data_IF_308079744184
#
_entry.id   IF_308079744184
#
_cell.length_a   1.000
_cell.length_b   1.000
_cell.length_c   1.000
_cell.angle_alpha   90.00
_cell.angle_beta   90.00
_cell.angle_gamma   90.00
#
_symmetry.space_group_name_H-M   'P 1'
#
loop_
_entity.id
_entity.type
_entity.pdbx_description
1 polymer ?
#
# COMPACT_ATOMS: atom_id res chain seq x y z
N UNK A 1 -24.33 8.28 -28.55
CA UNK A 1 -25.02 8.31 -27.60
C UNK A 1 -23.61 8.82 -26.44
N UNK A 2 -24.07 10.23 -25.77
CA UNK A 2 -22.87 10.51 -24.99
C UNK A 2 -22.98 9.71 -23.17
N UNK A 3 -22.20 8.73 -23.34
CA UNK A 3 -22.12 8.18 -21.84
C UNK A 3 -21.36 9.45 -21.11
N UNK A 4 -22.09 10.49 -20.33
CA UNK A 4 -21.79 11.29 -19.61
C UNK A 4 -21.15 10.10 -18.35
N UNK A 5 -19.97 10.92 -17.67
CA UNK A 5 -19.71 9.71 -16.77
C UNK A 5 -20.43 10.09 -15.78
N UNK A 6 -20.71 9.00 -14.76
CA UNK A 6 -21.43 9.32 -14.19
C UNK A 6 -20.55 9.86 -12.75
N UNK A 7 -20.88 10.63 -11.98
CA UNK A 7 -20.64 11.32 -10.98
C UNK A 7 -20.93 10.48 -10.00
N UNK A 8 -19.75 10.12 -9.28
CA UNK A 8 -19.49 8.78 -7.89
C UNK A 8 -20.48 7.78 -8.65
N UNK A 9 -21.00 7.35 -9.79
CA UNK A 9 -21.75 5.95 -9.58
C UNK A 9 -23.08 6.67 -9.70
N UNK A 10 -23.73 7.81 -8.86
CA UNK A 10 -24.72 8.16 -9.26
C UNK A 10 -25.61 8.64 -10.63
N UNK A 11 -27.01 8.34 -10.98
CA UNK A 11 -27.55 8.68 -11.93
C UNK A 11 -27.87 10.53 -12.01
N UNK A 12 -28.36 11.55 -12.41
CA UNK A 12 -28.41 12.68 -12.29
C UNK A 12 -29.22 13.05 -11.57
N UNK A 13 -30.73 12.06 -10.97
CA UNK A 13 -31.58 12.65 -9.72
C UNK A 13 -30.78 12.36 -8.80
N UNK A 14 -30.01 11.36 -8.28
CA UNK A 14 -29.37 11.01 -6.83
C UNK A 14 -28.46 12.07 -6.93
N UNK A 15 -27.86 12.57 -7.93
CA UNK A 15 -26.76 13.68 -7.65
C UNK A 15 -27.14 14.63 -6.96
N UNK A 16 -28.59 15.39 -7.83
CA UNK A 16 -28.96 16.50 -7.78
C UNK A 16 -29.93 16.34 -6.02
N UNK A 17 -30.27 15.21 -5.95
CA UNK A 17 -31.06 14.84 -4.39
C UNK A 17 -30.09 14.83 -3.27
N UNK A 18 -28.30 14.67 -3.48
CA UNK A 18 -27.51 14.45 -3.00
C UNK A 18 -27.20 16.23 -2.46
N UNK A 19 -27.04 17.21 -4.06
CA UNK A 19 -26.72 18.64 -3.51
C UNK A 19 -27.38 19.10 -2.93
N UNK A 20 -28.92 18.39 -3.15
CA UNK A 20 -30.24 19.59 -2.26
C UNK A 20 -29.69 19.08 -0.99
N UNK A 21 -29.47 17.76 -0.54
CA UNK A 21 -29.33 17.76 1.20
C UNK A 21 -29.25 19.02 1.78
N UNK A 22 -29.49 19.27 2.77
CA UNK A 22 -29.48 20.35 4.08
C UNK A 22 -27.76 20.12 4.26
N UNK A 23 -27.28 19.20 4.79
CA UNK A 23 -26.11 18.66 5.39
C UNK A 23 -24.97 19.28 4.38
N UNK A 24 -25.10 18.50 3.04
CA UNK A 24 -23.94 18.76 2.17
C UNK A 24 -24.27 20.42 1.74
N UNK A 25 -25.32 21.04 1.60
CA UNK A 25 -25.33 22.37 1.07
C UNK A 25 -24.72 23.14 2.01
N UNK A 26 -24.98 23.26 3.56
CA UNK A 26 -24.41 23.61 4.69
C UNK A 26 -22.94 23.44 4.51
N UNK A 27 -22.54 22.24 4.51
CA UNK A 27 -20.90 21.67 4.81
C UNK A 27 -20.46 22.90 3.34
N UNK A 28 -20.80 22.64 1.70
CA UNK A 28 -20.11 23.53 0.77
C UNK A 28 -20.15 24.53 1.26
N UNK A 29 -21.36 25.16 1.58
CA UNK A 29 -21.85 26.93 1.97
C UNK A 29 -20.72 27.09 2.94
N UNK A 30 -20.26 26.35 3.90
CA UNK A 30 -19.36 26.62 4.75
C UNK A 30 -17.68 26.82 4.57
N UNK A 31 -17.62 26.05 3.87
CA UNK A 31 -16.57 25.71 2.47
C UNK A 31 -16.37 26.84 1.87
N UNK A 32 -17.63 27.42 1.23
CA UNK A 32 -17.51 28.69 0.38
C UNK A 32 -17.58 30.01 1.20
N UNK A 33 -18.06 29.71 2.37
CA UNK A 33 -17.96 31.30 3.37
C UNK A 33 -16.41 31.43 4.11
N UNK A 34 -16.18 30.27 4.11
CA UNK A 34 -14.61 30.72 4.91
C UNK A 34 -13.65 30.90 3.76
N UNK A 35 -13.45 30.67 2.78
CA UNK A 35 -12.62 31.28 1.74
C UNK A 35 -12.92 32.62 1.22
N UNK A 36 -14.11 32.92 1.07
CA UNK A 36 -14.27 34.69 1.06
C UNK A 36 -14.56 35.61 2.38
N UNK A 37 -14.42 34.85 3.60
CA UNK A 37 -14.27 36.05 5.02
C UNK A 37 -13.60 36.03 5.56
N UNK A 38 -12.04 35.09 4.75
CA UNK A 38 -10.81 35.52 5.51
C UNK A 38 -10.69 35.65 7.28
N UNK A 39 -11.59 34.65 7.33
CA UNK A 39 -11.72 34.33 9.37
C UNK A 39 -10.98 33.52 9.56
N UNK A 40 -10.08 33.84 10.75
CA UNK A 40 -9.29 33.03 11.45
C UNK A 40 -10.54 32.23 12.29
N UNK A 41 -10.74 30.80 11.66
CA UNK A 41 -11.58 29.89 12.68
C UNK A 41 -10.54 29.09 13.52
N UNK A 42 -10.51 29.18 14.93
CA UNK A 42 -10.11 28.56 16.06
C UNK A 42 -10.41 27.02 15.56
N UNK A 43 -10.45 25.97 15.17
CA UNK A 43 -9.74 24.49 15.33
C UNK A 43 -10.55 23.41 15.25
N UNK A 44 -12.07 24.09 15.55
CA UNK A 44 -13.54 22.55 16.30
C UNK A 44 -14.68 22.98 15.30
N UNK A 45 -14.71 23.65 13.88
CA UNK A 45 -15.91 23.56 13.51
C UNK A 45 -16.35 22.65 12.12
N UNK A 46 -15.52 22.65 11.30
CA UNK A 46 -15.31 21.76 9.99
C UNK A 46 -15.76 20.64 10.52
N UNK A 47 -16.42 19.76 10.64
CA UNK A 47 -17.15 18.38 11.04
C UNK A 47 -17.74 17.65 9.44
N UNK A 48 -17.14 17.94 8.84
CA UNK A 48 -17.03 16.68 7.70
C UNK A 48 -18.82 16.04 7.91
N UNK A 49 -19.89 16.13 6.84
CA UNK A 49 -21.11 15.05 7.42
C UNK A 49 -20.58 13.67 7.18
N UNK A 50 -21.07 12.75 8.02
CA UNK A 50 -21.17 11.78 7.51
C UNK A 50 -21.49 10.90 6.49
N UNK A 51 -22.30 11.66 5.60
CA UNK A 51 -22.58 11.64 4.34
C UNK A 51 -21.69 11.40 3.51
N UNK A 52 -21.06 12.28 3.83
CA UNK A 52 -19.91 12.79 2.51
C UNK A 52 -18.65 11.67 2.73
N UNK A 53 -18.36 11.34 4.32
CA UNK A 53 -17.51 10.64 4.75
C UNK A 53 -17.96 8.99 3.83
N UNK A 54 -19.08 8.62 3.98
CA UNK A 54 -19.70 7.06 3.33
C UNK A 54 -19.25 7.19 1.85
N UNK A 55 -19.64 8.75 1.17
CA UNK A 55 -19.31 8.78 -0.13
C UNK A 55 -17.60 8.43 -0.78
N UNK A 56 -16.53 8.98 0.88
CA UNK A 56 -15.54 8.79 0.11
C UNK A 56 -14.92 7.84 0.21
N UNK A 57 -15.78 6.70 0.90
CA UNK A 57 -15.40 5.31 1.15
C UNK A 57 -15.87 4.71 0.07
N UNK A 58 -17.32 4.85 -0.35
CA UNK A 58 -17.81 4.32 -1.89
C UNK A 58 -16.78 4.22 -2.93
N UNK A 59 -16.48 5.36 -3.11
CA UNK A 59 -15.16 6.00 -3.66
C UNK A 59 -14.16 5.44 -3.71
N UNK A 60 -13.18 5.37 -2.71
CA UNK A 60 -12.09 4.53 -2.83
C UNK A 60 -12.57 2.65 -2.88
N UNK A 61 -13.38 2.05 -2.56
CA UNK A 61 -13.96 0.65 -3.32
C UNK A 61 -14.41 1.03 -4.90
N UNK A 62 -14.92 2.05 -5.06
CA UNK A 62 -14.95 2.05 -6.43
C UNK A 62 -13.54 2.65 -7.25
N UNK A 63 -12.48 3.02 -6.56
CA UNK A 63 -11.31 3.46 -7.34
C UNK A 63 -10.56 2.04 -6.90
N UNK A 64 -10.46 1.23 -5.89
CA UNK A 64 -9.90 -0.05 -5.59
C UNK A 64 -10.47 -1.15 -6.33
N UNK A 65 -9.93 -1.78 -7.37
CA UNK A 65 -10.43 -2.92 -8.36
C UNK A 65 -9.81 -4.38 -7.67
N UNK A 66 -9.65 -4.19 -6.17
CA UNK A 66 -9.27 -5.26 -5.07
C UNK A 66 -10.15 -5.48 -3.94
N UNK A 67 -10.13 -4.47 -3.19
CA UNK A 67 -10.92 -4.01 -2.14
C UNK A 67 -12.40 -4.88 -2.24
N UNK A 68 -13.14 -4.64 -3.25
CA UNK A 68 -14.57 -4.86 -3.31
C UNK A 68 -14.56 -7.04 -3.46
N UNK A 69 -13.53 -7.25 -3.89
CA UNK A 69 -13.17 -8.12 -4.01
C UNK A 69 -12.72 -9.39 -2.83
N UNK A 70 -11.41 -8.87 -1.79
CA UNK A 70 -11.10 -9.38 -0.90
C UNK A 70 -12.11 -9.30 0.30
N UNK A 71 -11.75 -9.75 1.43
CA UNK A 71 -12.50 -9.55 2.46
C UNK A 71 -12.21 -8.48 3.18
N UNK A 72 -13.16 -7.86 3.37
CA UNK A 72 -12.87 -6.50 4.25
C UNK A 72 -13.38 -6.78 5.61
N UNK A 73 -13.20 -6.06 6.49
CA UNK A 73 -13.64 -5.84 7.93
C UNK A 73 -13.23 -4.77 8.34
N UNK A 74 -14.19 -3.98 9.16
CA UNK A 74 -14.23 -3.00 9.85
C UNK A 74 -13.82 -3.25 11.46
N UNK A 75 -12.53 -2.83 11.86
CA UNK A 75 -12.41 -3.23 12.61
C UNK A 75 -12.26 -1.48 14.07
N UNK A 76 -12.25 -1.76 15.16
CA UNK A 76 -12.34 -0.26 16.39
C UNK A 76 -11.63 -0.73 17.04
N UNK A 77 -10.25 -0.49 16.93
CA UNK A 77 -9.25 -0.67 17.86
C UNK A 77 -8.15 -1.38 17.04
N UNK A 78 -7.29 -1.89 17.65
CA UNK A 78 -6.40 -3.31 17.60
C UNK A 78 -7.29 -4.53 17.37
N UNK A 79 -7.55 -5.22 15.73
CA UNK A 79 -8.46 -6.02 15.78
C UNK A 79 -7.60 -7.65 15.56
N UNK A 80 -8.50 -8.25 16.68
CA UNK A 80 -7.46 -10.11 16.68
C UNK A 80 -9.02 -10.36 15.85
N UNK A 81 -8.49 -11.30 14.68
CA UNK A 81 -9.19 -12.41 14.19
C UNK A 81 -8.60 -13.65 14.53
N UNK A 82 -9.83 -14.55 14.75
CA UNK A 82 -9.38 -15.99 14.80
C UNK A 82 -9.42 -16.31 13.59
N UNK A 83 -7.93 -17.09 13.04
CA UNK A 83 -8.52 -17.81 12.25
C UNK A 83 -8.73 -19.36 12.09
N UNK A 84 -9.58 -19.85 11.79
CA UNK A 84 -10.00 -21.11 11.78
C UNK A 84 -8.87 -22.60 11.15
N UNK A 85 -8.04 -22.89 12.29
CA UNK A 85 -7.05 -24.09 11.28
C UNK A 85 -8.05 -24.89 10.22
N UNK A 86 -7.24 -25.97 10.05
CA UNK A 86 -7.53 -27.10 9.42
C UNK A 86 -8.84 -27.79 9.59
N UNK A 87 -9.97 -27.48 8.97
CA UNK A 87 -11.23 -28.36 8.99
C UNK A 87 -11.59 -29.24 9.26
N UNK A 88 -11.53 -30.46 9.99
CA UNK A 88 -11.49 -31.84 10.25
C UNK A 88 -12.77 -32.35 9.35
N UNK A 89 -12.90 -33.35 8.61
CA UNK A 89 -13.74 -33.81 7.81
C UNK A 89 -14.51 -34.57 9.33
N UNK A 90 -15.91 -34.29 8.96
CA UNK A 90 -16.91 -34.64 9.93
C UNK A 90 -17.16 -36.98 9.13
N UNK A 91 -17.53 -37.55 10.66
CA UNK A 91 -17.43 -38.88 10.06
C UNK A 91 -19.28 -39.27 10.29
N UNK A 92 -19.38 -40.23 9.41
CA UNK A 92 -20.43 -40.75 9.22
C UNK A 92 -20.57 -41.91 9.93
N UNK A 93 -21.58 -41.78 11.24
CA UNK A 93 -21.87 -42.79 12.56
C UNK A 93 -23.13 -43.23 12.02
N UNK A 94 -23.46 -44.16 13.05
CA UNK A 94 -24.34 -45.05 12.10
C UNK A 94 -25.45 -44.62 13.70
N UNK A 95 -27.15 -44.56 13.47
CA UNK A 95 -27.67 -43.80 14.27
C UNK A 95 -27.95 -43.65 15.79
N UNK A 96 -27.36 -44.52 16.70
CA UNK A 96 -27.54 -44.96 17.70
C UNK A 96 -25.72 -45.11 18.26
N UNK A 97 -24.54 -44.64 17.55
CA UNK A 97 -23.03 -44.57 17.91
C UNK A 97 -22.87 -43.36 18.48
N UNK A 98 -21.83 -43.19 19.02
CA UNK A 98 -21.48 -41.68 19.66
C UNK A 98 -20.43 -41.06 18.48
N UNK A 99 -20.78 -39.82 18.21
CA UNK A 99 -19.89 -38.70 17.60
C UNK A 99 -18.95 -38.52 17.33
N UNK A 100 -18.00 -38.40 16.94
CA UNK A 100 -16.48 -37.93 16.85
C UNK A 100 -16.27 -36.71 17.35
N UNK A 101 -15.36 -36.76 18.32
CA UNK A 101 -14.71 -35.11 18.60
C UNK A 101 -14.06 -34.57 17.02
N UNK A 102 -14.27 -33.53 16.94
CA UNK A 102 -13.78 -32.78 16.02
C UNK A 102 -12.87 -31.40 17.20
N UNK A 103 -11.70 -31.96 16.63
CA UNK A 103 -10.54 -30.72 17.07
C UNK A 103 -10.67 -29.78 16.09
N UNK A 104 -10.73 -28.58 16.78
CA UNK A 104 -10.58 -27.28 15.45
C UNK A 104 -9.52 -26.47 16.59
N UNK A 105 -8.57 -26.20 15.41
CA UNK A 105 -7.46 -25.39 15.97
C UNK A 105 -7.35 -24.08 15.43
N UNK A 106 -7.58 -22.82 16.47
CA UNK A 106 -7.50 -21.49 16.53
C UNK A 106 -6.57 -20.76 16.48
N UNK A 107 -5.98 -19.95 15.96
CA UNK A 107 -5.15 -18.93 15.62
C UNK A 107 -5.50 -17.52 15.35
N UNK A 108 -4.55 -16.36 16.18
CA UNK A 108 -5.07 -15.15 16.02
C UNK A 108 -4.12 -15.03 15.56
N UNK A 109 -5.17 -13.94 14.32
CA UNK A 109 -4.51 -12.86 13.51
C UNK A 109 -4.63 -11.24 13.89
N UNK A 110 -3.26 -10.54 14.39
CA UNK A 110 -3.26 -9.20 15.07
C UNK A 110 -3.27 -8.43 13.55
N UNK A 111 -4.73 -7.62 13.40
CA UNK A 111 -4.46 -6.54 12.40
C UNK A 111 -4.20 -5.24 13.28
N UNK A 112 -3.39 -4.08 13.10
CA UNK A 112 -2.71 -2.86 13.33
C UNK A 112 -3.11 -1.87 12.26
N UNK A 113 -4.08 -1.04 12.19
CA UNK A 113 -4.47 0.05 11.04
C UNK A 113 -2.93 0.93 11.18
N UNK A 114 -2.38 0.47 9.84
CA UNK A 114 -1.59 1.72 9.27
C UNK A 114 -2.19 2.81 8.47
N UNK A 115 -1.55 4.17 8.68
CA UNK A 115 -2.02 4.77 7.75
C UNK A 115 -1.87 5.35 6.37
N UNK A 116 -2.62 5.10 5.43
CA UNK A 116 -2.37 5.69 4.12
C UNK A 116 -2.78 7.11 3.65
N UNK A 117 -2.42 7.49 2.99
CA UNK A 117 -2.86 9.16 2.84
C UNK A 117 -1.99 9.83 1.90
N UNK A 118 -2.61 10.88 1.50
CA UNK A 118 -1.97 12.12 1.00
C UNK A 118 -2.60 13.59 0.94
N UNK A 119 -1.47 14.38 0.91
CA UNK A 119 -1.90 16.35 0.93
C UNK A 119 -2.18 16.58 -0.77
N UNK A 120 -3.14 17.49 -1.16
CA UNK A 120 -3.01 18.01 -2.03
C UNK A 120 -3.04 19.53 -1.65
N UNK A 121 -2.60 20.52 -2.47
CA UNK A 121 -2.46 22.14 -1.88
C UNK A 121 -2.69 22.83 -3.79
N UNK A 122 -3.58 23.58 -3.16
CA UNK A 122 -4.41 24.38 -4.03
C UNK A 122 -4.15 25.29 -4.04
N UNK A 123 -3.73 26.55 -4.98
CA UNK A 123 -4.16 27.94 -5.06
C UNK A 123 -4.94 28.43 -4.59
N UNK A 124 -5.69 29.39 -3.47
CA UNK A 124 -6.62 30.10 -2.68
C UNK A 124 -7.46 30.57 -3.87
N UNK A 125 -6.73 30.94 -4.81
CA UNK A 125 -7.47 31.84 -6.35
C UNK A 125 -8.21 31.10 -7.00
N UNK A 126 -7.59 29.84 -7.37
CA UNK A 126 -8.29 29.19 -8.29
C UNK A 126 -9.52 28.30 -7.04
N UNK A 127 -9.68 28.00 -6.30
CA UNK A 127 -10.49 27.63 -4.83
C UNK A 127 -11.71 29.07 -5.02
N UNK A 128 -11.26 29.55 -5.49
CA UNK A 128 -12.56 31.17 -5.69
C UNK A 128 -12.99 31.06 -6.69
N UNK A 129 -12.12 30.89 -7.68
CA UNK A 129 -12.82 31.45 -9.50
C UNK A 129 -13.28 29.80 -9.58
N UNK A 130 -13.61 28.87 -8.92
CA UNK A 130 -13.80 27.65 -9.40
C UNK A 130 -15.66 27.22 -8.55
N UNK A 131 -16.38 26.56 -9.48
CA UNK A 131 -17.44 26.35 -9.07
C UNK A 131 -17.42 24.93 -8.70
N UNK A 132 -18.77 24.66 -8.30
CA UNK A 132 -18.75 23.33 -7.15
C UNK A 132 -17.80 21.65 -7.98
N UNK A 133 -17.12 21.82 -8.84
CA UNK A 133 -16.31 20.51 -9.44
C UNK A 133 -15.21 20.35 -8.69
N UNK A 134 -14.54 21.43 -8.48
CA UNK A 134 -13.06 21.53 -8.04
C UNK A 134 -13.21 20.63 -6.26
N UNK A 135 -14.24 20.64 -5.61
CA UNK A 135 -14.12 20.34 -4.25
C UNK A 135 -14.22 18.90 -4.54
N UNK A 136 -15.33 18.12 -5.66
CA UNK A 136 -15.31 16.95 -5.51
C UNK A 136 -14.17 16.14 -6.50
N UNK A 137 -13.36 16.55 -7.53
CA UNK A 137 -12.42 16.34 -8.20
C UNK A 137 -11.03 16.30 -7.19
N UNK A 138 -10.86 16.89 -6.24
CA UNK A 138 -9.73 16.58 -4.73
C UNK A 138 -10.32 15.27 -4.54
N UNK A 139 -11.30 15.18 -3.79
CA UNK A 139 -12.00 14.08 -3.31
C UNK A 139 -11.99 13.03 -4.18
N UNK A 140 -12.13 12.90 -5.03
CA UNK A 140 -11.68 11.80 -6.27
C UNK A 140 -10.28 11.45 -6.17
N UNK A 141 -9.54 12.48 -7.01
CA UNK A 141 -8.13 12.49 -7.06
C UNK A 141 -7.19 11.65 -5.54
N UNK A 142 -7.71 12.19 -4.27
CA UNK A 142 -7.12 11.86 -3.39
C UNK A 142 -7.82 10.46 -2.48
N UNK A 143 -9.23 9.66 -3.26
CA UNK A 143 -9.81 8.50 -3.32
C UNK A 143 -8.77 7.29 -4.03
N UNK A 144 -8.67 8.13 -5.37
CA UNK A 144 -7.92 7.31 -6.38
C UNK A 144 -6.84 6.75 -5.98
N UNK A 145 -6.04 7.92 -5.20
CA UNK A 145 -4.77 7.94 -4.86
C UNK A 145 -4.71 6.52 -4.08
N UNK A 146 -5.56 6.96 -2.72
CA UNK A 146 -5.56 5.96 -1.88
C UNK A 146 -5.76 4.30 -2.14
N UNK A 147 -6.91 4.32 -2.99
CA UNK A 147 -7.47 3.03 -3.74
C UNK A 147 -6.08 2.25 -4.37
N UNK A 148 -5.20 2.93 -5.62
CA UNK A 148 -4.98 2.45 -6.21
C UNK A 148 -3.11 1.89 -5.37
N UNK A 149 -2.87 2.75 -4.05
CA UNK A 149 -1.49 2.37 -2.82
C UNK A 149 -2.30 0.93 -2.06
N UNK A 150 -3.76 1.34 -1.87
CA UNK A 150 -4.07 -0.29 -1.17
C UNK A 150 -4.25 -1.51 -1.89
N UNK A 151 -4.68 -1.63 -3.54
CA UNK A 151 -4.69 -2.27 -4.26
C UNK A 151 -2.79 -2.94 -4.73
N UNK A 152 -2.32 -2.35 -4.74
CA UNK A 152 -0.87 -2.43 -4.31
C UNK A 152 -0.20 -2.83 -3.30
N UNK A 153 -0.62 -2.39 -2.34
CA UNK A 153 -0.42 -3.27 -0.87
C UNK A 153 -1.22 -4.42 -0.81
N UNK A 154 -2.19 -4.65 -1.14
CA UNK A 154 -2.66 -6.21 -1.42
C UNK A 154 -1.95 -7.20 -2.04
N UNK A 155 -1.28 -6.41 -3.32
CA UNK A 155 -0.85 -7.74 -4.04
C UNK A 155 1.09 -7.79 -3.49
N UNK A 156 1.23 -6.80 -3.38
CA UNK A 156 3.31 -6.48 -3.06
C UNK A 156 3.33 -6.06 -1.66
N UNK A 157 2.85 -5.65 -0.84
CA UNK A 157 3.02 -4.68 0.23
C UNK A 157 3.65 -5.36 1.45
N UNK A 158 4.86 -4.94 1.93
CA UNK A 158 5.86 -6.03 2.86
C UNK A 158 5.41 -6.55 3.65
N UNK A 159 4.06 -6.14 4.60
CA UNK A 159 3.95 -6.42 5.93
C UNK A 159 4.74 -5.27 7.16
N UNK A 160 5.01 -4.40 6.66
CA UNK A 160 5.52 -3.36 7.80
C UNK A 160 5.21 -2.13 7.23
N UNK A 161 4.58 -1.72 8.45
CA UNK A 161 3.98 -0.22 8.25
C UNK A 161 2.88 -0.13 6.94
N UNK A 162 2.80 -1.34 6.15
CA UNK A 162 1.29 -1.72 5.29
C UNK A 162 0.95 -2.74 5.16
N UNK A 163 0.09 -2.76 5.10
CA UNK A 163 -0.63 -4.91 4.67
C UNK A 163 0.52 -5.73 3.80
N UNK A 164 0.46 -6.92 4.52
CA UNK A 164 1.24 -8.00 3.45
C UNK A 164 0.27 -8.44 2.23
N UNK A 165 1.10 -8.22 1.38
CA UNK A 165 0.76 -8.52 -0.22
C UNK A 165 0.64 -10.49 -0.36
N UNK A 166 0.12 -10.34 -1.03
CA UNK A 166 -0.50 -11.76 -1.72
C UNK A 166 0.84 -12.04 -2.01
N UNK A 167 1.58 -11.38 -2.89
CA UNK A 167 2.64 -12.55 -3.67
C UNK A 167 3.61 -12.49 -3.05
N UNK A 168 3.82 -11.05 -1.79
CA UNK A 168 4.97 -11.26 -0.70
C UNK A 168 4.90 -12.46 0.11
N UNK A 169 3.85 -13.04 0.45
CA UNK A 169 3.39 -14.23 1.71
C UNK A 169 4.19 -15.48 0.27
N UNK A 170 3.87 -15.30 -0.78
CA UNK A 170 4.01 -16.24 -1.81
C UNK A 170 5.30 -16.60 -1.74
N UNK A 171 6.21 -15.45 -1.67
CA UNK A 171 7.90 -15.48 -1.70
C UNK A 171 8.42 -15.81 -0.19
N UNK A 172 7.91 -15.87 0.68
CA UNK A 172 8.72 -16.12 2.22
C UNK A 172 8.86 -17.28 1.80
N UNK A 173 10.22 -17.78 2.14
CA UNK A 173 11.00 -19.33 2.48
C UNK A 173 10.98 -19.65 3.75
N UNK A 174 10.63 -18.78 4.93
CA UNK A 174 10.65 -19.25 6.06
C UNK A 174 9.65 -18.59 6.79
N UNK A 175 9.50 -19.04 7.98
CA UNK A 175 7.92 -18.74 8.66
C UNK A 175 8.64 -17.40 9.64
N UNK A 176 7.17 -16.46 9.64
CA UNK A 176 8.13 -14.87 10.73
C UNK A 176 7.98 -15.65 11.86
N UNK A 177 8.82 -15.43 12.73
CA UNK A 177 9.35 -15.22 13.88
C UNK A 177 7.61 -15.41 15.11
N UNK A 178 6.84 -14.48 14.45
CA UNK A 178 5.10 -14.51 15.13
C UNK A 178 4.11 -15.59 14.84
N UNK A 179 5.11 -16.09 13.86
CA UNK A 179 3.57 -17.23 13.15
C UNK A 179 3.08 -18.37 14.01
N UNK A 180 1.81 -18.00 13.70
CA UNK A 180 1.18 -19.40 15.52
C UNK A 180 1.22 -20.90 14.54
N UNK A 181 2.04 -21.00 15.02
CA UNK A 181 2.69 -22.87 14.74
C UNK A 181 1.41 -23.60 15.19
N UNK A 182 0.53 -23.12 16.03
CA UNK A 182 -0.33 -24.44 16.77
C UNK A 182 -1.61 -24.49 16.41
N UNK A 183 -1.85 -23.69 15.24
CA UNK A 183 -3.16 -24.02 14.71
C UNK A 183 -3.09 -24.60 13.20
N UNK A 184 -1.87 -24.29 12.46
CA UNK A 184 -1.77 -24.73 11.28
C UNK A 184 0.10 -24.34 10.63
N UNK A 185 0.51 -25.67 10.00
CA UNK A 185 1.68 -25.61 9.81
C UNK A 185 2.18 -24.79 8.80
N UNK A 186 3.26 -23.88 8.97
CA UNK A 186 3.74 -23.01 8.15
C UNK A 186 3.92 -23.63 6.46
N UNK A 187 3.60 -23.09 5.68
CA UNK A 187 4.21 -23.90 4.02
C UNK A 187 4.74 -22.98 3.11
N UNK A 188 6.11 -23.73 2.59
CA UNK A 188 6.98 -22.87 1.75
C UNK A 188 6.24 -23.23 0.75
N UNK A 189 5.88 -22.18 0.26
CA UNK A 189 4.83 -21.41 -1.15
C UNK A 189 5.69 -20.55 -2.12
N UNK A 190 6.96 -20.41 -2.08
CA UNK A 190 7.84 -19.89 -2.98
C UNK A 190 8.38 -20.95 -4.39
N UNK A 191 8.62 -22.02 -3.90
CA UNK A 191 8.67 -23.26 -4.80
C UNK A 191 7.57 -23.61 -5.61
N UNK A 192 6.03 -23.81 -4.91
CA UNK A 192 5.00 -24.27 -5.88
C UNK A 192 3.81 -23.41 -6.35
N UNK A 193 4.08 -22.26 -6.09
CA UNK A 193 2.98 -21.02 -5.90
C UNK A 193 3.91 -19.56 -6.96
N UNK A 194 5.00 -19.87 -6.83
CA UNK A 194 5.25 -18.77 -7.84
C UNK A 194 5.74 -19.68 -9.24
N UNK A 195 5.23 -19.29 -10.25
CA UNK A 195 4.85 -20.31 -11.42
C UNK A 195 5.72 -19.57 -12.92
N UNK A 196 6.46 -20.26 -13.57
CA UNK A 196 6.90 -19.91 -14.86
C UNK A 196 6.46 -20.02 -15.66
N UNK A 197 5.72 -19.25 -17.19
CA UNK A 197 5.64 -20.11 -17.90
C UNK A 197 6.51 -19.67 -19.34
N UNK A 198 7.16 -20.54 -19.56
CA UNK A 198 7.66 -19.83 -20.74
C UNK A 198 7.90 -20.70 -22.45
N UNK A 199 7.99 -19.89 -23.57
CA UNK A 199 8.02 -20.43 -24.51
C UNK A 199 6.43 -21.08 -25.16
N UNK A 200 5.69 -20.61 -24.27
CA UNK A 200 4.04 -21.12 -25.28
C UNK A 200 3.36 -19.91 -25.58
N UNK A 201 3.03 -20.34 -26.62
CA UNK A 201 1.60 -19.54 -27.30
C UNK A 201 0.54 -20.11 -27.72
N UNK A 202 -0.61 -19.37 -27.83
CA UNK A 202 -1.75 -19.36 -27.92
C UNK A 202 -2.39 -20.84 -27.10
N UNK A 203 -3.08 -21.73 -27.64
CA UNK A 203 -3.56 -22.96 -27.38
C UNK A 203 -2.75 -23.69 -25.97
N UNK A 204 -1.19 -23.58 -25.94
CA UNK A 204 -0.32 -24.39 -24.98
C UNK A 204 -0.28 -23.26 -23.75
N UNK A 205 -0.65 -21.89 -24.21
CA UNK A 205 -0.30 -20.92 -23.02
C UNK A 205 -1.09 -20.99 -22.16
N UNK A 206 -2.71 -20.87 -22.66
CA UNK A 206 -4.05 -21.28 -21.49
C UNK A 206 -4.08 -22.01 -21.39
N UNK A 207 -3.38 -23.86 -21.90
CA UNK A 207 -3.36 -24.98 -21.07
C UNK A 207 -2.74 -24.99 -19.90
N UNK A 208 -1.44 -24.23 -19.83
CA UNK A 208 -0.23 -23.89 -18.76
C UNK A 208 -1.15 -22.78 -17.54
N UNK A 209 -1.22 -22.06 -18.11
CA UNK A 209 -2.31 -20.94 -17.15
C UNK A 209 -3.40 -21.79 -16.39
N UNK A 210 -4.12 -22.65 -17.04
CA UNK A 210 -5.71 -23.80 -16.54
C UNK A 210 -4.52 -24.44 -15.45
N UNK A 211 -3.17 -25.31 -16.01
CA UNK A 211 -2.81 -26.32 -15.23
C UNK A 211 -2.27 -25.50 -13.86
N UNK A 212 -1.54 -24.23 -14.13
CA UNK A 212 -1.02 -23.75 -12.90
C UNK A 212 -1.94 -23.13 -11.67
N UNK A 213 -3.16 -23.07 -12.35
CA UNK A 213 -4.59 -23.35 -10.90
C UNK A 213 -5.03 -24.45 -10.59
N UNK A 214 -3.75 -25.41 -10.32
CA UNK A 214 -3.92 -26.80 -9.80
C UNK A 214 -3.59 -26.73 -8.68
N UNK A 215 -2.20 -25.54 -8.28
CA UNK A 215 -1.67 -25.70 -6.90
C UNK A 215 -2.54 -24.73 -6.00
N UNK A 216 -3.59 -24.08 -6.56
CA UNK A 216 -4.20 -23.19 -5.56
C UNK A 216 -5.93 -24.05 -4.77
N UNK A 217 -5.56 -23.72 -3.42
CA UNK A 217 -6.17 -24.74 -2.19
C UNK A 217 -7.59 -24.06 -2.50
N UNK A 218 -8.55 -24.68 -2.79
CA UNK A 218 -10.03 -23.78 -3.20
C UNK A 218 -10.96 -24.53 -2.25
N UNK A 219 -10.53 -25.09 -1.37
CA UNK A 219 -11.18 -25.79 0.05
C UNK A 219 -11.90 -24.49 1.18
N UNK A 220 -11.03 -23.85 1.23
CA UNK A 220 -11.12 -23.18 2.27
C UNK A 220 -11.97 -21.56 1.81
N UNK A 221 -12.58 -21.50 0.11
CA UNK A 221 -13.14 -20.34 0.30
C UNK A 221 -14.43 -20.58 -0.32
N UNK A 222 -15.43 -20.10 -0.32
CA UNK A 222 -16.39 -20.39 -0.96
C UNK A 222 -16.60 -19.09 -1.68
N UNK A 223 -15.73 -18.17 -2.22
CA UNK A 223 -15.75 -16.76 -3.44
C UNK A 223 -15.55 -17.83 -4.70
N UNK A 224 -15.59 -16.80 -5.41
CA UNK A 224 -15.45 -16.98 -7.14
C UNK A 224 -13.60 -16.70 -7.15
N UNK A 225 -12.76 -16.97 -8.29
CA UNK A 225 -11.70 -17.12 -8.51
C UNK A 225 -11.39 -15.57 -8.90
N UNK A 226 -10.25 -14.69 -8.28
CA UNK A 226 -10.30 -13.72 -9.69
C UNK A 226 -8.42 -14.00 -10.64
N UNK A 227 -8.49 -12.72 -11.17
CA UNK A 227 -7.37 -13.00 -12.33
C UNK A 227 -6.69 -11.58 -12.36
N UNK A 228 -6.09 -11.34 -11.54
CA UNK A 228 -5.26 -10.17 -11.65
C UNK A 228 -4.37 -9.76 -12.31
N UNK A 229 -4.48 -9.03 -13.23
CA UNK A 229 -2.68 -8.77 -14.78
C UNK A 229 -3.34 -7.32 -14.66
N UNK A 230 -2.26 -6.67 -15.48
CA UNK A 230 -2.08 -5.14 -16.15
C UNK A 230 -3.28 -5.16 -17.25
N UNK A 231 -3.29 -4.25 -18.00
CA UNK A 231 -3.90 -3.85 -19.12
C UNK A 231 -2.61 -4.63 -20.44
N UNK A 232 -1.60 -4.26 -20.50
CA UNK A 232 -0.28 -5.25 -21.34
C UNK A 232 -0.91 -6.68 -21.59
N UNK A 233 -1.01 -7.30 -20.27
CA UNK A 233 -0.72 -8.80 -20.49
C UNK A 233 -1.96 -8.88 -20.97
N UNK A 234 -3.40 -8.40 -20.58
CA UNK A 234 -4.58 -8.70 -20.91
C UNK A 234 -4.70 -8.88 -22.37
N UNK A 235 -3.95 -7.32 -22.70
CA UNK A 235 -4.15 -7.55 -24.22
C UNK A 235 -3.66 -8.48 -24.93
N UNK A 236 -2.33 -9.01 -24.72
CA UNK A 236 -1.61 -9.91 -24.94
C UNK A 236 -2.22 -11.43 -24.82
N UNK A 237 -2.80 -11.54 -23.58
CA UNK A 237 -3.32 -12.71 -23.65
C UNK A 237 -4.98 -12.90 -24.50
N UNK A 238 -5.74 -11.76 -24.91
CA UNK A 238 -6.57 -11.25 -26.20
C UNK A 238 -6.26 -11.88 -27.37
N UNK A 239 -4.92 -11.25 -27.76
CA UNK A 239 -3.78 -11.55 -29.09
C UNK A 239 -3.79 -12.95 -29.09
N UNK A 240 -3.45 -13.72 -28.41
CA UNK A 240 -3.31 -15.04 -27.99
C UNK A 240 -4.24 -15.72 -28.51
N UNK A 241 -5.61 -15.85 -27.48
CA UNK A 241 -6.44 -15.81 -27.50
C UNK A 241 -7.71 -15.80 -29.61
N UNK A 242 -7.40 -14.39 -29.89
CA UNK A 242 -7.34 -14.28 -31.68
C UNK A 242 -7.01 -15.25 -32.08
N UNK A 243 -5.37 -16.12 -32.11
CA UNK A 243 -4.80 -16.50 -32.88
C UNK A 243 -5.19 -18.01 -32.66
N UNK A 244 -5.99 -18.34 -31.50
CA UNK A 244 -6.64 -19.87 -31.41
C UNK A 244 -7.45 -19.81 -32.20
N UNK A 245 -8.30 -18.82 -32.35
CA UNK A 245 -9.95 -18.78 -33.34
C UNK A 245 -9.48 -18.85 -34.74
N UNK A 246 -8.35 -18.97 -35.25
CA UNK A 246 -7.87 -18.79 -36.55
C UNK A 246 -8.50 -19.63 -37.98
N UNK A 247 -9.94 -20.55 -37.61
CA UNK A 247 -11.20 -20.84 -38.18
C UNK A 247 -11.81 -19.70 -38.70
N UNK A 248 -11.50 -18.71 -38.50
CA UNK A 248 -12.61 -17.50 -39.16
C UNK A 248 -13.59 -17.09 -38.42
N UNK A 249 -13.60 -16.95 -36.96
CA UNK A 249 -14.90 -16.44 -36.00
C UNK A 249 -14.21 -14.78 -35.70
N UNK A 250 -14.25 -13.79 -35.79
CA UNK A 250 -14.52 -12.59 -35.25
C UNK A 250 -14.72 -12.87 -34.19
N UNK A 251 -14.20 -13.02 -32.97
CA UNK A 251 -14.53 -12.80 -31.53
C UNK A 251 -15.16 -11.41 -31.54
N UNK A 252 -16.03 -11.33 -31.22
CA UNK A 252 -17.04 -10.20 -31.48
C UNK A 252 -16.57 -9.57 -30.19
N UNK A 253 -16.17 -8.07 -29.78
CA UNK A 253 -15.37 -7.36 -28.56
C UNK A 253 -16.23 -7.54 -27.83
N UNK A 254 -18.07 -7.87 -27.57
CA UNK A 254 -19.06 -7.84 -27.12
C UNK A 254 -19.09 -9.04 -26.03
N UNK A 255 -18.61 -10.36 -26.23
CA UNK A 255 -18.66 -11.29 -25.84
C UNK A 255 -17.25 -12.71 -25.66
N UNK A 256 -16.17 -11.14 -25.89
CA UNK A 256 -14.66 -12.32 -25.77
C UNK A 256 -14.78 -12.55 -24.20
N UNK A 257 -14.93 -13.67 -24.12
CA UNK A 257 -14.52 -14.49 -22.30
C UNK A 257 -13.09 -15.35 -22.78
N UNK A 258 -12.29 -14.84 -22.45
CA UNK A 258 -11.07 -15.18 -22.06
C UNK A 258 -11.44 -16.24 -21.86
N UNK A 259 -9.98 -16.83 -22.20
CA UNK A 259 -10.32 -19.07 -22.29
C UNK A 259 -9.20 -18.81 -20.89
N UNK A 260 -9.62 -18.53 -19.97
CA UNK A 260 -9.14 -18.63 -18.27
C UNK A 260 -10.65 -19.48 -17.65
N UNK A 261 -9.49 -19.99 -17.21
CA UNK A 261 -10.21 -21.50 -16.26
C UNK A 261 -11.15 -20.73 -14.76
N UNK A 262 -12.44 -20.27 -15.24
CA UNK A 262 -13.32 -19.47 -14.46
C UNK A 262 -13.07 -18.47 -13.35
N UNK A 263 -14.05 -17.53 -12.91
CA UNK A 263 -13.54 -16.14 -12.07
C UNK A 263 -13.31 -15.27 -12.79
N UNK A 264 -13.15 -14.09 -11.91
CA UNK A 264 -13.18 -12.64 -12.77
C UNK A 264 -11.80 -11.96 -13.07
N UNK A 265 -12.08 -11.48 -14.12
CA UNK A 265 -10.72 -11.03 -14.22
C UNK A 265 -10.30 -9.25 -14.12
N UNK A 266 -9.31 -8.90 -13.19
CA UNK A 266 -9.34 -7.28 -12.53
C UNK A 266 -8.17 -7.40 -13.59
N UNK A 267 -8.01 -6.19 -14.05
CA UNK A 267 -7.22 -5.05 -14.99
C UNK A 267 -6.84 -4.29 -14.14
N UNK A 268 -5.48 -4.26 -13.49
CA UNK A 268 -5.37 -3.38 -12.97
C UNK A 268 -4.11 -2.47 -13.87
N UNK A 269 -3.55 -1.28 -13.09
CA UNK A 269 -2.69 -0.57 -13.62
C UNK A 269 -1.25 -1.06 -13.68
N UNK A 270 -0.48 -0.21 -14.82
CA UNK A 270 0.53 -0.91 -14.85
C UNK A 270 1.40 -0.38 -13.48
N UNK A 271 1.19 0.45 -13.04
CA UNK A 271 2.00 1.01 -11.45
C UNK A 271 2.06 -0.12 -10.52
N UNK A 272 0.62 -1.03 -10.58
CA UNK A 272 0.50 -1.63 -9.57
C UNK A 272 1.17 -3.15 -9.66
N UNK A 273 1.30 -4.01 -10.96
CA UNK A 273 1.51 -5.16 -11.37
C UNK A 273 2.23 -5.08 -13.25
N UNK A 274 3.57 -5.54 -13.22
CA UNK A 274 4.46 -5.35 -13.83
C UNK A 274 3.88 -6.43 -14.97
N UNK A 275 4.23 -6.36 -16.75
CA UNK A 275 4.12 -6.67 -17.33
C UNK A 275 4.53 -8.41 -17.54
N UNK A 276 2.99 -9.03 -17.95
CA UNK A 276 3.20 -10.77 -18.00
C UNK A 276 3.42 -11.26 -16.62
N UNK A 277 2.87 -10.42 -15.52
CA UNK A 277 2.38 -10.94 -14.07
C UNK A 277 0.83 -11.10 -14.23
N UNK A 278 0.74 -12.85 -13.43
CA UNK A 278 -0.74 -12.66 -13.22
C UNK A 278 -0.99 -13.15 -11.73
N UNK A 279 -1.60 -12.78 -10.71
CA UNK A 279 -1.97 -12.93 -9.20
C UNK A 279 -3.66 -14.03 -9.54
N UNK A 280 -3.04 -14.92 -9.33
CA UNK A 280 -4.52 -16.00 -9.39
C UNK A 280 -5.24 -16.13 -8.11
N UNK A 281 -6.42 -16.49 -7.44
CA UNK A 281 -6.55 -17.25 -6.07
C UNK A 281 -7.88 -16.57 -5.84
N UNK A 282 -8.12 -16.98 -5.14
CA UNK A 282 -9.48 -16.65 -4.39
C UNK A 282 -9.66 -15.20 -2.92
N UNK A 283 -9.87 -14.40 -3.15
CA UNK A 283 -9.77 -13.00 -2.71
C UNK A 283 -10.40 -12.84 -1.20
N UNK A 284 -11.58 -14.34 -1.39
CA UNK A 284 -11.72 -13.77 0.03
C UNK A 284 -11.18 -14.26 1.49
N UNK A 285 -10.14 -15.30 0.59
CA UNK A 285 -8.95 -15.93 1.84
C UNK A 285 -8.09 -14.25 2.29
N UNK A 286 -8.09 -13.43 1.59
CA UNK A 286 -7.36 -12.23 1.93
C UNK A 286 -8.34 -11.22 2.53
N UNK A 287 -7.51 -10.77 3.97
CA UNK A 287 -8.05 -10.62 5.15
C UNK A 287 -7.55 -8.96 5.10
N UNK A 288 -8.65 -7.74 4.40
CA UNK A 288 -8.48 -6.54 4.64
C UNK A 288 -9.27 -5.79 6.12
N UNK A 289 -8.14 -5.13 6.83
CA UNK A 289 -8.90 -4.74 8.17
C UNK A 289 -9.00 -3.15 7.39
N UNK A 290 -10.07 -2.44 7.51
CA UNK A 290 -10.35 -1.13 7.86
C UNK A 290 -10.62 -1.00 9.38
N UNK A 291 -9.37 0.18 9.76
CA UNK A 291 -9.19 0.63 11.39
C UNK A 291 -9.57 2.43 11.10
N UNK A 292 -11.08 2.57 11.52
CA UNK A 292 -11.72 3.73 11.24
C UNK A 292 -11.66 4.53 10.11
N UNK A 293 -12.67 4.82 9.24
CA UNK A 293 -13.23 5.41 8.03
C UNK A 293 -12.19 6.21 7.53
N UNK A 294 -12.18 6.64 6.21
CA UNK A 294 -11.26 7.59 6.05
C UNK A 294 -11.77 9.00 6.09
N UNK A 295 -10.90 9.62 6.07
CA UNK A 295 -10.86 11.14 7.07
C UNK A 295 -10.07 12.22 6.53
N UNK A 296 -10.87 13.34 5.82
CA UNK A 296 -10.22 14.35 5.06
C UNK A 296 -10.50 15.70 5.77
N UNK A 297 -9.48 16.84 5.60
CA UNK A 297 -9.33 17.65 6.46
C UNK A 297 -8.54 18.89 5.17
N UNK A 298 -9.58 20.09 5.47
CA UNK A 298 -8.91 21.17 4.77
C UNK A 298 -7.82 22.15 5.93
N UNK A 299 -6.56 22.69 5.16
CA UNK A 299 -6.30 24.04 6.23
C UNK A 299 -5.53 24.97 5.69
N UNK A 300 -6.09 25.72 5.62
CA UNK A 300 -5.42 27.01 4.76
C UNK A 300 -5.02 28.05 5.51
N UNK A 301 -4.25 27.75 6.54
CA UNK A 301 -3.01 28.27 7.72
C UNK A 301 -1.79 27.74 7.19
N UNK A 302 -1.58 26.16 6.61
CA UNK A 302 -0.53 25.75 6.83
C UNK A 302 0.82 25.91 5.48
N UNK A 303 0.00 26.27 4.41
CA UNK A 303 0.98 27.06 3.51
C UNK A 303 0.11 28.80 3.43
N UNK A 304 0.38 29.46 4.23
CA UNK A 304 0.06 30.48 4.52
C UNK A 304 0.54 31.48 3.69
N UNK A 305 1.89 31.27 3.64
CA UNK A 305 2.88 32.24 2.85
C UNK A 305 2.73 32.74 1.20
N UNK A 306 2.18 30.83 0.91
CA UNK A 306 1.94 30.54 -0.52
C UNK A 306 0.76 30.44 -0.92
N UNK A 307 -0.31 31.82 -0.51
CA UNK A 307 -1.43 31.22 -0.69
C UNK A 307 -1.99 30.18 -1.15
N UNK A 308 -2.25 29.05 -0.83
CA UNK A 308 -2.54 27.58 -0.69
C UNK A 308 -3.13 26.87 0.12
N UNK A 309 -4.39 26.52 -0.19
CA UNK A 309 -5.40 25.34 1.05
C UNK A 309 -4.59 24.14 0.73
N UNK A 310 -4.60 23.55 2.18
CA UNK A 310 -4.03 22.11 2.11
C UNK A 310 -5.60 21.40 2.33
N UNK A 311 -5.52 20.36 1.16
CA UNK A 311 -6.54 18.68 1.72
C UNK A 311 -5.97 17.98 1.54
N UNK A 312 -5.93 17.39 3.24
CA UNK A 312 -5.90 16.16 3.49
C UNK A 312 -6.48 15.03 3.57
N UNK A 313 -6.23 13.68 2.90
CA UNK A 313 -6.92 12.74 3.09
C UNK A 313 -6.06 11.74 3.14
N UNK A 314 -6.30 10.87 4.82
CA UNK A 314 -6.29 9.91 5.23
C UNK A 314 -7.20 8.51 5.07
N UNK A 315 -6.66 7.59 5.16
CA UNK A 315 -6.85 6.39 5.86
C UNK A 315 -6.19 5.01 6.60
N UNK A 316 -7.14 4.15 7.19
CA UNK A 316 -6.30 3.15 7.67
C UNK A 316 -6.37 2.01 7.70
N UNK A 317 -5.49 1.12 6.71
CA UNK A 317 -5.89 -0.32 6.53
C UNK A 317 -4.87 -1.08 7.39
N UNK A 318 -5.05 -2.27 7.25
CA UNK A 318 -3.85 -3.46 7.75
C UNK A 318 -4.69 -4.74 7.28
N UNK A 319 -3.77 -5.51 6.40
CA UNK A 319 -4.32 -6.76 6.13
C UNK A 319 -3.20 -7.92 5.72
N UNK A 320 -3.23 -9.39 5.70
CA UNK A 320 -2.55 -10.26 5.44
C UNK A 320 -3.41 -11.44 4.75
N UNK A 321 -2.50 -12.54 3.67
CA UNK A 321 -3.71 -13.59 3.40
C UNK A 321 -3.50 -14.50 4.48
N UNK A 322 -5.14 -14.89 4.85
CA UNK A 322 -5.58 -15.75 5.92
C UNK A 322 -4.65 -17.13 5.73
N UNK A 323 -4.90 -17.44 4.28
CA UNK A 323 -4.91 -19.26 3.63
C UNK A 323 -4.02 -18.54 2.14
N UNK A 324 -2.84 -18.36 2.58
CA UNK A 324 -1.35 -18.01 1.30
C UNK A 324 -1.51 -19.23 -0.16
N UNK A 325 -1.81 -20.41 1.01
CA UNK A 325 -1.93 -21.70 -0.28
C UNK A 325 -3.61 -21.15 -1.74
N UNK A 326 -4.55 -20.46 -0.71
CA UNK A 326 -5.33 -20.20 -1.81
C UNK A 326 -4.98 -19.24 -3.50
N UNK A 327 -3.90 -19.01 -3.85
CA UNK A 327 -2.68 -18.02 -3.84
C UNK A 327 -1.83 -18.62 -4.92
N UNK A 328 -1.90 -17.49 -6.13
CA UNK A 328 -0.50 -18.18 -7.40
C UNK A 328 -0.07 -17.00 -7.66
N UNK A 329 0.76 -17.17 -8.09
CA UNK A 329 1.46 -15.82 -8.57
C UNK A 329 1.87 -16.44 -9.82
N UNK A 330 1.93 -16.01 -11.31
CA UNK A 330 2.66 -16.35 -12.93
C UNK A 330 2.76 -15.73 -13.25
N UNK A 331 4.01 -16.05 -13.55
CA UNK A 331 4.87 -15.08 -14.81
C UNK A 331 5.10 -15.45 -16.12
N UNK A 332 4.36 -14.86 -17.21
CA UNK A 332 4.65 -15.21 -18.51
C UNK A 332 6.14 -14.90 -19.23
N UNK A 333 6.55 -15.58 -19.83
CA UNK A 333 8.20 -15.28 -20.28
C UNK A 333 9.45 -14.95 -18.96
N UNK A 334 9.11 -14.65 -17.70
CA UNK A 334 9.71 -14.52 -17.02
C UNK A 334 9.08 -14.85 -15.39
N UNK A 335 9.64 -15.10 -14.48
CA UNK A 335 9.61 -15.29 -13.29
C UNK A 335 8.90 -14.17 -12.58
N UNK A 336 8.12 -14.44 -11.76
CA UNK A 336 6.95 -13.37 -11.59
C UNK A 336 7.65 -12.62 -10.52
N UNK A 337 7.02 -11.51 -11.03
CA UNK A 337 7.71 -10.36 -9.91
C UNK A 337 7.26 -10.41 -7.90
N UNK A 338 8.52 -10.53 -7.44
CA UNK A 338 8.00 -10.61 -6.14
C UNK A 338 7.56 -9.77 -4.92
N UNK A 339 7.84 -8.22 -5.38
CA UNK A 339 8.30 -7.13 -5.22
C UNK A 339 8.25 -5.82 -5.92
N UNK A 340 7.49 -5.32 -5.06
CA UNK A 340 7.08 -3.47 -6.00
C UNK A 340 7.85 -2.72 -5.68
N UNK A 341 7.80 -0.95 -5.94
CA UNK A 341 8.54 0.21 -5.45
C UNK A 341 7.43 0.61 -4.72
N UNK A 342 7.02 0.81 -3.65
CA UNK A 342 6.39 1.88 -2.80
C UNK A 342 6.82 2.94 -3.00
N UNK A 343 5.82 4.21 -2.86
CA UNK A 343 6.56 5.60 -2.85
C UNK A 343 7.09 5.92 -1.46
N UNK A 344 8.23 6.66 -0.92
CA UNK A 344 9.09 6.58 0.47
C UNK A 344 8.11 7.59 1.04
N UNK A 345 8.42 7.50 2.31
CA UNK A 345 7.77 8.50 3.50
C UNK A 345 8.68 9.78 3.44
N UNK A 346 8.43 10.42 2.96
CA UNK A 346 9.03 11.54 2.50
C UNK A 346 8.91 12.52 3.52
N UNK A 347 7.81 12.49 4.11
CA UNK A 347 7.90 13.64 5.02
C UNK A 347 8.08 13.12 6.93
N UNK A 348 8.67 11.91 7.10
CA UNK A 348 9.24 11.12 7.80
C UNK A 348 10.94 10.81 7.32
N UNK A 349 11.38 11.01 6.81
CA UNK A 349 12.66 10.24 6.13
C UNK A 349 14.01 11.13 6.82
N UNK A 350 14.49 10.72 7.78
CA UNK A 350 15.36 10.93 8.55
C UNK A 350 16.92 10.14 8.29
N UNK A 351 16.89 9.87 7.07
CA UNK A 351 18.50 9.27 6.19
C UNK A 351 18.85 10.74 5.80
N UNK A 352 20.37 10.01 5.89
CA UNK A 352 21.63 10.76 5.28
C UNK A 352 21.54 10.17 4.00
N UNK A 353 21.80 11.35 2.82
CA UNK A 353 22.48 10.79 1.37
C UNK A 353 23.86 10.90 1.36
N UNK A 354 24.42 11.66 2.36
CA UNK A 354 25.91 11.59 2.54
C UNK A 354 26.42 11.83 3.71
N UNK A 355 27.67 11.62 4.21
CA UNK A 355 28.20 11.59 5.67
C UNK A 355 29.97 12.01 5.13
N UNK A 356 30.37 12.69 5.40
CA UNK A 356 31.82 12.99 5.47
C UNK A 356 32.59 13.45 6.61
N UNK A 357 33.86 13.09 6.80
CA UNK A 357 34.35 13.66 7.65
C UNK A 357 36.07 14.45 7.04
N UNK A 358 36.17 15.90 6.79
CA UNK A 358 37.31 16.10 6.46
C UNK A 358 37.52 15.06 4.86
N UNK A 359 38.67 14.67 4.76
CA UNK A 359 39.45 13.58 3.54
C UNK A 359 39.15 12.27 4.34
N UNK A 360 38.83 12.33 5.77
CA UNK A 360 38.83 11.01 6.14
C UNK A 360 37.97 9.70 5.59
N UNK A 361 38.48 8.45 5.25
CA UNK A 361 37.79 7.56 4.72
C UNK A 361 37.18 6.76 6.23
N UNK A 362 35.80 6.77 5.79
CA UNK A 362 34.55 6.24 6.75
C UNK A 362 34.62 4.71 6.52
N UNK A 363 34.79 4.15 7.34
CA UNK A 363 34.84 2.50 7.66
C UNK A 363 33.48 1.64 8.43
N UNK A 364 32.22 1.34 7.95
CA UNK A 364 32.77 0.64 6.51
C UNK A 364 31.97 2.28 5.47
N UNK A 365 31.97 1.78 4.06
CA UNK A 365 32.01 3.24 3.27
C UNK A 365 30.67 3.14 3.48
N UNK A 366 30.59 4.98 3.11
CA UNK A 366 29.16 5.38 3.64
C UNK A 366 27.98 4.69 3.05
N UNK A 367 26.59 3.90 3.92
CA UNK A 367 25.47 3.86 3.32
C UNK A 367 24.26 4.44 4.41
N UNK A 368 23.43 4.73 3.89
CA UNK A 368 22.30 5.45 4.47
C UNK A 368 21.28 4.31 5.56
N UNK A 369 21.50 3.22 5.36
CA UNK A 369 20.79 2.07 6.45
C UNK A 369 21.83 1.92 7.41
N UNK A 370 23.28 2.33 7.39
CA UNK A 370 23.97 1.94 7.83
C UNK A 370 24.67 2.72 9.13
N UNK A 371 24.34 3.19 11.05
CA UNK A 371 24.31 3.84 11.43
C UNK A 371 25.86 3.78 12.38
N UNK A 372 26.89 2.81 12.27
CA UNK A 372 28.12 3.22 12.62
C UNK A 372 29.08 3.16 12.08
N UNK A 373 30.56 4.03 12.01
CA UNK A 373 31.23 4.44 11.05
C UNK A 373 32.39 4.30 12.36
N UNK A 374 34.18 4.19 11.36
CA UNK A 374 34.74 4.40 12.00
C UNK A 374 35.94 4.67 10.80
N UNK A 375 36.94 5.65 11.88
CA UNK A 375 37.66 6.83 10.75
C UNK A 375 38.81 7.17 11.84
N UNK A 376 40.24 6.76 10.79
CA UNK A 376 41.32 7.52 11.55
C UNK A 376 42.00 8.63 11.15
N UNK A 377 42.55 9.18 11.90
CA UNK A 377 42.69 11.19 11.64
C UNK A 377 44.38 11.07 12.43
N UNK A 378 45.07 11.45 11.04
CA UNK A 378 46.42 12.09 11.66
C UNK A 378 46.31 13.47 12.03
N UNK A 379 45.59 13.94 11.54
CA UNK A 379 45.59 16.17 11.95
C UNK A 379 44.85 15.90 12.97
N UNK A 380 44.78 17.51 13.81
CA UNK A 380 43.99 18.10 14.90
C UNK A 380 42.56 18.14 14.54
N UNK A 381 42.17 18.20 13.51
CA UNK A 381 40.93 18.50 13.45
C UNK A 381 40.06 18.11 11.89
N UNK A 382 39.39 18.00 12.10
CA UNK A 382 38.30 17.41 10.86
C UNK A 382 36.68 17.96 10.47
N UNK A 383 36.74 18.55 9.12
CA UNK A 383 35.21 19.19 9.01
C UNK A 383 34.17 17.94 8.76
N UNK A 384 32.83 17.93 9.42
CA UNK A 384 31.76 17.23 9.76
C UNK A 384 30.95 17.69 8.79
N UNK A 385 30.72 16.60 7.65
CA UNK A 385 29.82 17.11 6.87
C UNK A 385 28.38 15.93 6.51
N UNK A 386 26.74 16.50 7.06
CA UNK A 386 26.09 15.78 7.18
C UNK A 386 24.83 16.00 6.00
N UNK A 387 24.83 15.40 4.64
CA UNK A 387 23.81 16.12 3.62
C UNK A 387 22.46 15.10 3.96
N UNK A 388 21.46 15.66 4.87
CA UNK A 388 19.87 14.85 4.84
C UNK A 388 19.59 14.91 3.71
N UNK A 389 18.99 13.70 3.38
CA UNK A 389 18.31 12.75 2.09
C UNK A 389 17.40 14.18 1.80
N UNK A 390 16.41 14.53 2.99
CA UNK A 390 15.52 15.30 2.59
C UNK A 390 16.01 17.04 3.49
N UNK A 391 16.02 18.06 2.48
CA UNK A 391 15.93 19.51 2.78
C UNK A 391 15.55 20.06 3.90
N UNK A 392 14.39 19.43 4.51
CA UNK A 392 13.63 19.87 5.64
C UNK A 392 14.18 19.47 6.82
N UNK A 393 15.33 17.93 6.69
CA UNK A 393 15.80 17.26 7.78
C UNK A 393 16.39 18.49 8.50
N UNK A 394 16.05 18.39 9.65
CA UNK A 394 17.26 19.07 11.15
C UNK A 394 18.41 18.25 11.43
N UNK A 395 19.64 18.71 11.21
CA UNK A 395 20.68 17.62 11.55
C UNK A 395 20.96 18.30 12.66
N UNK A 396 21.85 17.75 13.88
CA UNK A 396 22.10 17.91 15.05
C UNK A 396 23.55 17.45 14.77
N UNK A 397 25.03 17.78 14.88
CA UNK A 397 26.16 17.02 14.99
C UNK A 397 26.24 17.61 16.49
N UNK A 398 27.21 16.35 17.33
CA UNK A 398 27.82 16.57 18.99
C UNK A 398 28.73 15.95 19.06
N UNK A 399 29.59 16.54 19.45
CA UNK A 399 30.97 15.41 20.25
C UNK A 399 31.30 15.67 21.43
N UNK A 400 31.61 14.58 22.42
CA UNK A 400 31.09 14.99 23.92
C UNK A 400 30.03 15.59 24.29
N UNK A 401 30.06 16.90 24.82
CA UNK A 401 29.27 17.69 25.59
C UNK A 401 28.37 18.88 24.67
N UNK A 402 29.23 19.29 23.95
CA UNK A 402 29.16 20.46 22.59
C UNK A 402 28.42 19.53 21.43
N UNK A 403 27.73 20.80 20.71
CA UNK A 403 27.18 19.99 19.36
C UNK A 403 27.82 21.94 18.62
N UNK A 404 27.92 21.10 17.07
CA UNK A 404 28.51 21.97 16.33
C UNK A 404 27.67 21.71 14.83
N UNK A 405 27.59 23.02 14.54
CA UNK A 405 27.10 23.08 13.60
C UNK A 405 27.51 22.32 12.28
N UNK A 406 26.55 21.99 11.25
CA UNK A 406 26.83 21.04 10.18
C UNK A 406 27.84 22.02 9.16
N UNK A 407 29.01 21.01 9.06
CA UNK A 407 30.50 21.77 8.08
C UNK A 407 31.07 22.35 9.30
N UNK A 408 31.14 22.04 10.16
CA UNK A 408 32.13 22.86 11.51
C UNK A 408 32.97 21.74 11.89
N UNK A 409 34.38 22.11 11.77
CA UNK A 409 35.15 21.77 12.58
C UNK A 409 35.86 21.39 13.91
N UNK A 410 35.86 19.57 13.90
CA UNK A 410 35.85 19.09 15.02
C UNK A 410 37.00 18.84 15.74
N UNK A 411 37.43 19.38 16.62
CA UNK A 411 38.93 18.61 17.27
C UNK A 411 38.80 17.82 17.84
N UNK A 412 39.74 17.04 17.29
CA UNK A 412 40.06 15.60 17.76
C UNK A 412 41.05 15.39 19.30
N UNK A 413 40.83 14.58 19.97
CA UNK A 413 41.40 14.88 21.33
C UNK A 413 42.40 12.92 21.06
N UNK A 414 43.45 13.05 21.71
CA UNK A 414 44.34 11.77 21.93
C UNK A 414 43.58 10.30 21.87
N UNK A 415 43.49 9.45 21.14
CA UNK A 415 42.41 8.29 21.34
C UNK A 415 41.41 8.47 20.59
N UNK A 416 40.45 7.58 21.19
CA UNK A 416 38.62 7.55 19.94
C UNK A 416 38.12 8.78 20.22
N UNK A 417 37.42 9.71 19.52
CA UNK A 417 36.48 10.52 19.40
C UNK A 417 34.91 10.07 18.89
N UNK A 418 34.12 10.00 19.81
CA UNK A 418 32.56 10.24 19.25
C UNK A 418 31.49 10.83 18.90
N UNK A 419 31.50 11.02 17.42
CA UNK A 419 30.45 11.98 17.21
C UNK A 419 29.57 11.22 16.64
N UNK A 420 28.35 12.17 17.03
CA UNK A 420 26.89 11.65 17.46
C UNK A 420 26.16 12.92 15.89
N UNK A 421 25.94 12.59 15.14
CA UNK A 421 24.65 12.69 14.18
C UNK A 421 23.87 12.57 14.11
N UNK A 422 22.86 13.58 14.69
CA UNK A 422 21.50 12.78 15.01
C UNK A 422 20.68 13.54 13.46
N UNK A 423 19.98 13.18 13.15
CA UNK A 423 18.97 13.62 11.68
C UNK A 423 17.32 13.65 12.24
N UNK A 424 16.62 14.34 12.04
CA UNK A 424 15.08 14.29 12.52
C UNK A 424 14.15 14.93 11.45
N UNK A 425 13.34 14.66 10.68
CA UNK A 425 12.50 14.64 9.94
C UNK A 425 10.86 13.89 10.62
N UNK A 426 9.84 15.07 10.73
CA UNK A 426 8.95 14.71 11.14
C UNK A 426 8.60 13.88 12.40
N UNK A 427 8.24 12.87 12.44
CA UNK A 427 8.30 11.79 14.01
C UNK A 427 9.59 10.90 13.61
N UNK A 428 10.49 10.81 12.85
CA UNK A 428 11.32 10.10 12.93
C UNK A 428 12.46 10.54 13.23
N UNK A 429 13.67 10.01 13.89
CA UNK A 429 14.59 10.53 14.52
C UNK A 429 15.95 9.36 13.87
N UNK A 430 17.20 9.55 13.32
CA UNK A 430 17.83 8.67 13.16
C UNK A 430 19.47 8.92 13.85
N UNK A 431 20.15 8.53 14.27
CA UNK A 431 21.37 8.77 15.15
C UNK A 431 22.49 8.18 14.13
N UNK A 432 22.99 8.35 13.22
CA UNK A 432 24.22 7.98 13.07
C UNK A 432 25.55 8.02 13.74
N UNK A 433 26.47 7.11 13.79
CA UNK A 433 27.54 7.21 15.14
C UNK A 433 29.22 7.69 13.92
N UNK A 434 30.07 8.35 14.31
CA UNK A 434 31.34 7.97 13.57
C UNK A 434 32.10 8.18 14.95
N UNK A 435 33.22 7.03 15.09
CA UNK A 435 34.24 6.89 15.95
C UNK A 435 35.60 7.49 15.41
N UNK A 436 36.23 8.33 15.54
CA UNK A 436 37.54 9.05 14.84
C UNK A 436 38.76 8.43 15.66
N UNK A 437 39.38 7.35 15.17
CA UNK A 437 40.65 7.64 16.27
C UNK A 437 41.64 8.63 15.91
N UNK A 438 42.42 9.07 16.44
CA UNK A 438 43.38 10.09 16.27
C UNK A 438 44.74 9.33 17.02
N UNK A 439 45.51 9.10 15.99
CA UNK A 439 46.68 8.04 16.62
C UNK A 439 47.68 9.36 16.65
#
# INVERSE_FOLDING_TARGET
>A
MNTRKKFFGMNAQERDAFFASEAVKDFLQRTRDMAMQKRTVTGADLTIPTVVLELIRENIESYSKLVSRVRLRSVSGRGRQNVMGAMPEAVWTEACASLNELDFGFSQTEVDGYKVGGVIYICIATLEDSDYDLASEIITALSASIGIAVDKAILYGTGVKMPQGIVTRLAQQSAPSDYPAVARPWEDLHTTNLITITGKTGIALFQELARATKVIKGKYSNGAKLWAMNESTYTDLIVEAMNINAAGAIVSAQGATMPVVGGDIVVLSDDIIADGNIVVGYGDLYLLAERAGATFARSDEYRFADDQAAFKGTARYDGKPIIAEGFAAIGIGAAPVTSAVFPGDTANDATLAALTVGSLALSPAFDADKLTYTATATGTSDTVTASPKQARARVTITHGSKTYPNGAAIKWNSGANKVEIAVEMGVSRRVYTVTVTKS
#
